data_IF_391449181233
#
_entry.id   IF_391449181233
#
_cell.length_a   1.000
_cell.length_b   1.000
_cell.length_c   1.000
_cell.angle_alpha   90.00
_cell.angle_beta   90.00
_cell.angle_gamma   90.00
#
_symmetry.space_group_name_H-M   'P 1'
#
loop_
_entity.id
_entity.type
_entity.pdbx_description
1 polymer ?
#
# COMPACT_ATOMS: atom_id res chain seq x y z
N UNK A 1 -42.77 8.54 13.08
CA UNK A 1 -42.38 9.04 11.89
C UNK A 1 -40.99 9.09 11.75
N UNK A 2 -40.21 8.10 10.77
CA UNK A 2 -38.83 8.11 10.89
C UNK A 2 -38.15 9.30 9.63
N UNK A 3 -37.09 9.47 10.56
CA UNK A 3 -35.93 10.72 9.78
C UNK A 3 -34.44 10.07 10.08
N UNK A 4 -33.87 9.64 9.27
CA UNK A 4 -32.52 8.90 8.82
C UNK A 4 -32.09 10.64 8.17
N UNK A 5 -31.50 11.07 9.18
CA UNK A 5 -30.79 12.51 8.58
C UNK A 5 -29.67 12.19 7.39
N UNK A 6 -29.57 12.07 6.09
CA UNK A 6 -28.93 11.59 5.44
C UNK A 6 -28.12 12.52 4.79
N UNK A 7 -26.40 12.85 5.86
CA UNK A 7 -25.56 14.04 5.10
C UNK A 7 -25.18 14.02 4.17
N UNK A 8 -25.89 14.20 3.15
CA UNK A 8 -25.55 14.64 1.61
C UNK A 8 -25.10 15.59 1.71
N UNK A 9 -23.75 15.01 0.70
CA UNK A 9 -23.22 16.30 0.09
C UNK A 9 -23.68 17.25 -0.93
N UNK A 10 -22.95 18.22 -1.27
CA UNK A 10 -24.17 20.05 -1.48
C UNK A 10 -24.07 19.48 -3.11
N UNK A 11 -23.54 18.39 -3.60
CA UNK A 11 -23.92 17.78 -5.02
C UNK A 11 -25.34 16.82 -4.95
N UNK A 12 -25.81 16.87 -3.85
CA UNK A 12 -27.58 15.32 -3.56
C UNK A 12 -26.46 14.24 -3.56
N UNK A 13 -25.36 13.42 -3.36
CA UNK A 13 -24.78 12.43 -3.34
C UNK A 13 -24.77 11.94 -1.72
N UNK A 14 -25.22 10.52 -1.33
CA UNK A 14 -24.87 10.30 -0.05
C UNK A 14 -23.12 10.25 0.04
N UNK A 15 -22.79 10.65 1.85
CA UNK A 15 -21.73 11.38 1.75
C UNK A 15 -21.06 9.49 2.56
N UNK A 16 -19.69 9.33 1.51
CA UNK A 16 -18.64 8.22 2.42
C UNK A 16 -18.92 8.37 3.97
N UNK A 17 -19.13 7.23 4.71
CA UNK A 17 -18.63 7.48 6.01
C UNK A 17 -17.46 6.37 6.09
N UNK A 18 -16.37 7.27 6.65
CA UNK A 18 -15.57 5.91 6.63
C UNK A 18 -15.69 5.07 7.82
N UNK A 19 -15.04 3.68 7.77
CA UNK A 19 -15.64 2.85 8.67
C UNK A 19 -16.98 2.72 8.94
N UNK A 20 -18.17 2.36 8.04
CA UNK A 20 -19.49 2.43 7.99
C UNK A 20 -19.52 1.18 8.44
N UNK A 21 -18.71 -0.02 8.04
CA UNK A 21 -18.61 -1.26 7.75
C UNK A 21 -17.47 -2.26 8.16
N UNK A 22 -17.05 -1.35 9.45
CA UNK A 22 -15.91 -2.07 10.40
C UNK A 22 -16.37 -2.72 11.19
N UNK A 23 -15.83 -4.17 11.60
CA UNK A 23 -15.83 -5.29 12.30
C UNK A 23 -15.21 -4.58 13.36
N UNK A 24 -16.58 -4.64 14.60
CA UNK A 24 -16.18 -4.16 15.92
C UNK A 24 -14.36 -4.23 16.28
N UNK A 25 -13.86 -5.54 16.19
CA UNK A 25 -12.58 -5.75 17.07
C UNK A 25 -11.55 -4.61 16.00
N UNK A 26 -11.71 -3.88 14.84
CA UNK A 26 -11.08 -2.67 14.27
C UNK A 26 -11.47 -1.15 14.82
N UNK A 27 -11.82 -1.14 15.75
CA UNK A 27 -12.97 0.04 15.89
C UNK A 27 -11.38 1.06 17.04
N UNK A 28 -11.57 0.05 18.33
CA UNK A 28 -10.42 0.22 18.97
C UNK A 28 -9.24 0.33 17.69
N UNK A 29 -8.72 1.55 17.28
CA UNK A 29 -7.09 1.76 16.53
C UNK A 29 -6.04 0.46 17.42
N UNK A 30 -5.16 0.13 16.76
CA UNK A 30 -3.65 -0.28 17.45
C UNK A 30 -4.04 0.09 18.79
N UNK A 31 -4.42 0.04 19.51
CA UNK A 31 -3.85 0.91 21.14
C UNK A 31 -2.73 -0.65 21.75
N UNK A 32 -2.86 -1.70 21.08
CA UNK A 32 -1.92 -2.73 21.37
C UNK A 32 -0.46 -2.32 20.12
N UNK A 33 -0.11 -1.26 20.11
CA UNK A 33 1.25 -1.06 19.62
C UNK A 33 2.06 -1.46 20.68
N UNK A 34 2.69 -2.74 20.82
CA UNK A 34 3.99 -2.40 21.87
C UNK A 34 4.69 -1.88 22.30
N UNK A 35 4.90 -0.87 23.20
CA UNK A 35 5.88 0.16 23.62
C UNK A 35 7.05 -0.04 22.67
N UNK A 36 7.33 0.69 21.37
CA UNK A 36 8.42 0.14 21.01
C UNK A 36 9.77 0.67 21.61
N UNK A 37 10.32 -0.70 21.99
CA UNK A 37 11.42 -0.15 22.38
C UNK A 37 12.26 0.60 22.35
N UNK A 38 12.78 1.28 22.53
CA UNK A 38 13.87 2.33 21.88
C UNK A 38 14.97 1.91 21.58
N UNK A 39 15.13 0.80 20.64
CA UNK A 39 16.43 0.12 20.40
C UNK A 39 17.33 1.71 19.68
N UNK A 40 17.88 1.89 20.00
CA UNK A 40 18.98 3.62 19.25
C UNK A 40 19.47 2.20 17.93
N UNK A 41 19.39 2.85 17.20
CA UNK A 41 19.49 1.86 16.23
C UNK A 41 21.16 2.26 15.99
N UNK A 42 21.67 1.00 16.30
CA UNK A 42 23.22 0.83 16.22
C UNK A 42 23.21 1.55 15.04
N UNK A 43 25.01 1.94 14.99
CA UNK A 43 25.48 2.55 13.59
C UNK A 43 25.64 1.95 13.00
N UNK A 44 24.75 1.83 11.82
CA UNK A 44 25.46 0.58 10.53
C UNK A 44 26.01 1.25 9.92
N UNK A 45 27.39 0.15 9.49
CA UNK A 45 27.81 0.20 8.63
C UNK A 45 27.41 0.63 7.46
N UNK A 46 28.13 1.78 6.62
CA UNK A 46 27.53 2.28 4.85
C UNK A 46 27.28 1.13 4.11
N UNK A 47 29.23 0.31 4.27
CA UNK A 47 28.76 -0.83 3.26
C UNK A 47 28.34 -2.21 3.62
N UNK A 48 28.16 -2.13 4.88
CA UNK A 48 26.60 -3.03 4.64
C UNK A 48 25.64 -3.04 4.58
N UNK A 49 25.17 -1.65 4.74
CA UNK A 49 23.80 -1.04 3.61
C UNK A 49 23.95 -0.78 2.62
N UNK A 50 25.09 -0.67 2.04
CA UNK A 50 25.34 -0.24 0.27
C UNK A 50 25.42 -2.08 -0.19
N UNK A 51 25.45 -2.95 0.62
CA UNK A 51 25.61 -4.05 0.39
C UNK A 51 24.03 -4.75 -0.16
N UNK A 52 23.64 -4.77 1.50
CA UNK A 52 22.42 -5.13 1.27
C UNK A 52 21.17 -4.47 0.65
N UNK A 53 21.65 -3.35 0.14
CA UNK A 53 20.73 -2.39 -1.12
C UNK A 53 21.34 -3.23 -2.23
N UNK A 54 22.26 -2.88 -2.50
CA UNK A 54 22.47 -3.78 -3.65
C UNK A 54 22.29 -4.85 -4.28
N UNK A 55 21.66 -6.03 -3.24
CA UNK A 55 21.50 -7.52 -3.42
C UNK A 55 20.00 -7.21 -3.49
N UNK A 56 19.19 -6.20 -2.89
CA UNK A 56 17.78 -6.16 -2.89
C UNK A 56 17.63 -5.85 -4.89
N UNK A 57 18.20 -4.93 -5.10
CA UNK A 57 18.24 -4.09 -6.48
C UNK A 57 18.60 -5.20 -7.74
N UNK A 58 19.64 -6.02 -7.28
CA UNK A 58 20.01 -6.96 -8.30
C UNK A 58 18.74 -8.17 -8.21
N UNK A 59 17.67 -8.75 -6.74
CA UNK A 59 17.02 -9.27 -7.35
C UNK A 59 15.63 -8.71 -8.07
N UNK A 60 15.75 -7.59 -7.75
CA UNK A 60 14.53 -6.60 -8.96
C UNK A 60 14.69 -6.89 -10.41
N UNK A 61 15.99 -6.53 -10.39
CA UNK A 61 16.35 -6.50 -11.83
C UNK A 61 16.15 -8.08 -12.26
N UNK A 62 16.70 -8.82 -11.79
CA UNK A 62 16.42 -10.36 -12.25
C UNK A 62 14.82 -10.90 -12.32
N UNK A 63 14.07 -10.28 -11.00
CA UNK A 63 12.61 -10.50 -11.24
C UNK A 63 11.91 -9.89 -12.57
N UNK A 64 12.60 -8.58 -12.76
CA UNK A 64 11.77 -7.64 -14.10
C UNK A 64 12.29 -8.89 -15.48
N UNK A 65 13.60 -9.20 -15.27
CA UNK A 65 14.06 -9.75 -16.71
C UNK A 65 13.08 -11.03 -16.90
N UNK A 66 13.30 -12.16 -15.76
CA UNK A 66 12.44 -13.42 -15.65
C UNK A 66 10.77 -12.59 -15.91
N UNK A 67 10.43 -11.93 -15.84
CA UNK A 67 8.99 -11.26 -16.02
C UNK A 67 8.50 -10.92 -17.74
N UNK A 68 9.44 -10.01 -17.68
CA UNK A 68 9.66 -9.69 -19.19
C UNK A 68 9.69 -11.28 -20.42
N UNK A 69 10.41 -12.12 -19.76
CA UNK A 69 10.99 -13.21 -20.35
C UNK A 69 9.58 -14.50 -20.45
N UNK A 70 8.91 -14.30 -19.34
CA UNK A 70 7.42 -14.98 -19.20
C UNK A 70 6.49 -14.10 -20.32
N UNK A 71 6.27 -13.24 -19.81
CA UNK A 71 5.51 -12.15 -21.37
C UNK A 71 5.51 -12.80 -22.47
N UNK A 72 6.89 -12.88 -23.21
CA UNK A 72 7.19 -12.90 -24.60
C UNK A 72 6.85 -14.56 -24.84
N UNK A 73 6.91 -15.45 -23.93
CA UNK A 73 6.37 -16.72 -23.76
C UNK A 73 5.27 -16.40 -24.01
N UNK A 74 4.22 -15.78 -23.25
CA UNK A 74 3.07 -15.51 -22.79
C UNK A 74 2.20 -14.24 -23.50
N UNK A 75 2.11 -14.03 -24.54
CA UNK A 75 1.74 -12.70 -25.46
C UNK A 75 0.12 -12.92 -25.24
N UNK A 76 -0.54 -12.48 -23.90
CA UNK A 76 -1.47 -12.67 -23.89
C UNK A 76 -1.64 -12.90 -22.18
N UNK A 77 -2.39 -11.71 -21.44
CA UNK A 77 -2.48 -11.53 -20.26
C UNK A 77 -1.82 -10.70 -18.96
N UNK A 78 -1.65 -10.47 -19.07
CA UNK A 78 -1.56 -8.91 -17.65
C UNK A 78 -2.01 -7.56 -17.92
N UNK A 79 -2.61 -6.93 -17.79
CA UNK A 79 -3.00 -5.61 -18.19
C UNK A 79 -2.32 -4.90 -16.86
N UNK A 80 -1.28 -3.70 -17.27
CA UNK A 80 -0.33 -3.18 -16.85
C UNK A 80 -1.36 -2.22 -15.82
N UNK A 81 -1.21 -2.11 -14.69
CA UNK A 81 -1.50 -0.81 -13.81
C UNK A 81 -1.03 0.39 -13.85
N UNK A 82 -1.12 1.04 -15.24
CA UNK A 82 -0.87 2.49 -15.24
C UNK A 82 -1.46 3.10 -14.27
N UNK A 83 -1.07 4.01 -13.40
CA UNK A 83 -1.62 4.85 -12.94
C UNK A 83 -1.60 6.22 -14.21
N UNK A 84 -2.07 6.09 -15.31
CA UNK A 84 -2.49 7.41 -15.97
C UNK A 84 -3.07 8.46 -14.96
N UNK A 85 -2.75 9.08 -13.98
CA UNK A 85 -3.43 10.52 -13.33
C UNK A 85 -2.96 11.60 -13.74
N UNK A 86 -3.16 12.01 -15.08
CA UNK A 86 -3.23 13.18 -15.28
C UNK A 86 -3.79 14.11 -14.43
N UNK A 87 -3.83 14.79 -13.71
CA UNK A 87 -4.46 15.53 -12.52
C UNK A 87 -4.09 17.58 -12.66
N UNK A 88 -4.29 17.76 -13.95
CA UNK A 88 -4.09 19.29 -13.61
C UNK A 88 -5.51 20.57 -14.11
#
# INVERSE_FOLDING_TARGET
AGGRTTTTTVGGLPRRVRQANLAPQLKDGPDHRPARAETRPEERDAEEVRSRMASLQRGWQRGRDENAAGDDATNGTAPGTTPEGDGR
#
